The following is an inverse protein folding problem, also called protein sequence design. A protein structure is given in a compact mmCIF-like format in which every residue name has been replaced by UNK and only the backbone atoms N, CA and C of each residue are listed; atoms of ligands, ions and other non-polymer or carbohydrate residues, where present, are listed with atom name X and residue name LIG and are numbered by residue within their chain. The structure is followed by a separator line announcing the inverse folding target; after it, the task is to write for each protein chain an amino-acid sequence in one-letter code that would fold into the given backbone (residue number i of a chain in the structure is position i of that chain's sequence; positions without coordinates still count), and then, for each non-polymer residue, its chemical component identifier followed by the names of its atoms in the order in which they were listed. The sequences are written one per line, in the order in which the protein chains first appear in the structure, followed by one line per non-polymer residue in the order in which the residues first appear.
data_IF_945599622484
#
_entry.id   IF_945599622484
#
_cell.length_a   1.000
_cell.length_b   1.000
_cell.length_c   1.000
_cell.angle_alpha   90.00
_cell.angle_beta   90.00
_cell.angle_gamma   90.00
#
_symmetry.space_group_name_H-M   'P 1'
#
loop_
_entity.id
_entity.type
_entity.pdbx_description
1 polymer ?
#
# COMPACT_ATOMS: atom_id res chain seq x y z
N UNK A 1 8.64 -9.10 28.79
CA UNK A 1 8.90 -7.87 28.07
C UNK A 1 8.12 -8.06 26.93
N UNK A 2 7.68 -7.63 26.49
CA UNK A 2 5.88 -7.37 25.70
C UNK A 2 6.86 -7.29 24.46
N UNK A 3 6.44 -8.67 23.51
CA UNK A 3 7.00 -8.07 22.01
C UNK A 3 5.78 -7.37 21.11
N UNK A 4 6.27 -6.13 20.64
CA UNK A 4 5.61 -5.26 20.11
C UNK A 4 5.33 -5.24 18.37
N UNK A 5 4.49 -4.76 17.84
CA UNK A 5 4.66 -5.29 16.51
C UNK A 5 3.72 -3.99 16.05
N UNK A 6 4.08 -3.58 14.96
CA UNK A 6 3.57 -2.74 14.23
C UNK A 6 1.79 -2.64 13.77
N UNK A 7 1.47 -1.68 13.82
CA UNK A 7 -0.18 -1.95 13.66
C UNK A 7 -0.02 -1.71 11.99
N UNK A 8 -1.22 -2.82 12.16
CA UNK A 8 -1.38 -2.87 10.63
C UNK A 8 -3.09 -2.81 10.31
N UNK A 9 -3.05 -2.05 9.23
CA UNK A 9 -4.31 -1.66 8.79
C UNK A 9 -4.80 -2.02 7.40
N UNK A 10 -5.84 -2.66 7.01
CA UNK A 10 -6.25 -2.70 5.36
C UNK A 10 -7.65 -1.94 5.23
N UNK A 11 -7.51 -1.50 3.73
CA UNK A 11 -8.72 -0.58 3.51
C UNK A 11 -8.97 -0.99 2.12
N UNK A 12 -10.52 -0.85 1.65
CA UNK A 12 -10.84 -1.35 0.41
C UNK A 12 -10.90 -0.17 -0.67
N UNK A 13 -10.52 1.25 0.02
CA UNK A 13 -10.64 2.11 -0.91
C UNK A 13 -9.62 1.95 -1.90
N UNK A 14 -10.27 2.20 -3.07
CA UNK A 14 -9.70 2.19 -4.35
C UNK A 14 -10.14 3.40 -5.76
N UNK A 15 -10.45 4.59 -5.25
CA UNK A 15 -10.68 5.14 -6.33
C UNK A 15 -10.35 7.05 -5.28
N UNK A 16 -10.34 7.82 -6.29
CA UNK A 16 -9.97 9.11 -6.03
C UNK A 16 -10.94 9.75 -4.50
N UNK A 17 -12.19 9.61 -4.21
CA UNK A 17 -12.89 10.10 -3.41
C UNK A 17 -12.48 9.28 -2.40
N UNK A 18 -12.17 8.22 -2.34
CA UNK A 18 -11.68 7.11 -1.19
C UNK A 18 -10.55 7.51 -0.68
N UNK A 19 -9.08 7.58 -1.69
CA UNK A 19 -8.10 8.01 -1.25
C UNK A 19 -7.98 9.33 -1.25
N UNK A 20 -8.98 10.64 -1.38
CA UNK A 20 -8.64 11.86 -0.66
C UNK A 20 -9.18 11.61 1.02
N UNK A 21 -9.89 10.54 1.59
CA UNK A 21 -10.73 10.59 2.51
C UNK A 21 -9.41 9.65 3.53
N UNK A 22 -8.50 9.22 2.90
CA UNK A 22 -7.46 7.90 3.40
C UNK A 22 -6.33 8.34 3.72
N UNK A 23 -6.43 9.31 2.64
CA UNK A 23 -4.79 10.52 3.10
C UNK A 23 -5.07 11.13 4.07
N UNK A 24 -6.27 11.70 4.14
CA UNK A 24 -6.42 12.42 5.03
C UNK A 24 -5.97 11.76 6.59
N UNK A 25 -7.43 10.88 6.80
CA UNK A 25 -6.79 10.08 7.70
C UNK A 25 -5.38 9.32 8.23
N UNK A 26 -4.65 9.06 7.03
CA UNK A 26 -3.44 8.45 7.22
C UNK A 26 -2.08 9.08 7.81
N UNK A 27 -2.66 10.71 7.30
CA UNK A 27 -1.83 11.66 7.61
C UNK A 27 -1.94 12.13 9.49
N UNK A 28 -2.71 11.49 9.94
CA UNK A 28 -3.10 12.16 11.01
C UNK A 28 -2.70 10.92 12.19
N UNK A 29 -1.62 9.52 11.51
CA UNK A 29 -1.53 8.65 12.41
C UNK A 29 0.21 8.69 12.60
N UNK A 30 -0.22 8.97 14.09
CA UNK A 30 1.37 8.92 14.88
C UNK A 30 2.12 7.38 14.61
N UNK A 31 3.39 7.57 14.14
CA UNK A 31 4.39 6.48 13.91
C UNK A 31 5.59 7.05 13.70
N UNK A 32 6.93 6.30 13.84
CA UNK A 32 8.05 6.24 13.33
C UNK A 32 7.86 6.74 12.01
N UNK A 33 7.74 5.53 11.46
CA UNK A 33 7.18 5.50 9.96
C UNK A 33 6.17 4.91 8.96
N UNK A 34 5.50 5.30 8.00
CA UNK A 34 4.40 4.15 7.64
C UNK A 34 5.04 3.33 6.20
N UNK A 35 4.62 2.59 6.31
CA UNK A 35 4.74 1.59 5.51
C UNK A 35 3.55 1.58 4.36
N UNK A 36 3.23 1.23 3.27
CA UNK A 36 1.46 1.06 1.88
C UNK A 36 2.23 0.02 1.26
N UNK A 37 1.60 -1.27 1.57
CA UNK A 37 1.67 -2.02 0.80
C UNK A 37 0.47 -1.57 -0.68
N UNK A 38 0.63 -1.35 -1.99
CA UNK A 38 -0.33 -0.90 -2.42
C UNK A 38 0.17 -1.40 -3.88
N UNK A 39 -1.50 -1.46 -4.74
CA UNK A 39 -1.59 -2.59 -5.44
C UNK A 39 -2.94 -1.80 -6.22
N UNK A 40 -3.41 -1.90 -7.73
CA UNK A 40 -4.50 -1.21 -7.99
C UNK A 40 -4.81 -1.97 -9.22
N UNK A 41 -6.03 -2.18 -9.20
CA UNK A 41 -6.77 -2.49 -11.08
C UNK A 41 -6.27 -1.84 -11.59
N UNK A 42 -6.59 -2.19 -13.47
CA UNK A 42 -6.19 -0.90 -14.15
C UNK A 42 -7.13 -0.25 -14.40
N UNK A 43 -6.86 1.05 -14.01
CA UNK A 43 -7.90 1.94 -13.88
C UNK A 43 -7.30 3.23 -14.40
N UNK A 44 -8.23 4.44 -14.98
CA UNK A 44 -7.68 5.45 -15.81
C UNK A 44 -7.52 6.00 -14.91
N UNK A 45 -7.55 6.46 -13.73
CA UNK A 45 -7.82 7.21 -12.41
C UNK A 45 -6.70 7.05 -11.62
N UNK A 46 -5.30 6.18 -11.95
CA UNK A 46 -4.68 6.13 -11.34
C UNK A 46 -3.57 7.01 -11.07
N UNK A 47 -3.50 7.81 -11.63
CA UNK A 47 -2.24 9.31 -11.92
C UNK A 47 -2.78 9.97 -10.61
N UNK A 48 -4.38 10.02 -10.74
CA UNK A 48 -4.71 11.01 -9.94
C UNK A 48 -4.38 10.30 -8.41
N UNK A 49 -4.90 8.87 -7.98
CA UNK A 49 -5.09 8.06 -6.43
C UNK A 49 -3.41 8.50 -6.14
N UNK A 50 -2.20 8.35 -7.31
CA UNK A 50 -0.76 7.87 -6.76
C UNK A 50 -0.41 9.63 -6.21
N UNK A 51 -1.13 11.08 -7.15
CA UNK A 51 -1.23 12.69 -6.40
C UNK A 51 -1.68 12.06 -4.97
N UNK A 52 -2.55 11.42 -4.54
CA UNK A 52 -2.93 11.71 -3.07
C UNK A 52 -2.28 10.59 -2.24
N UNK A 53 -1.27 9.64 -2.41
CA UNK A 53 -0.71 8.77 -1.20
C UNK A 53 0.66 9.86 -0.42
N UNK A 54 0.42 9.16 0.45
CA UNK A 54 1.33 9.78 1.50
C UNK A 54 2.61 9.47 1.18
N UNK A 55 3.90 10.91 0.45
CA UNK A 55 4.92 10.90 0.17
C UNK A 55 5.72 10.49 1.07
N UNK A 56 5.98 10.55 2.84
CA UNK A 56 6.76 10.57 3.43
C UNK A 56 6.51 9.05 3.94
N UNK A 57 5.29 8.16 3.05
CA UNK A 57 5.40 7.10 3.57
C UNK A 57 6.66 6.02 2.43
N UNK A 58 7.14 4.77 3.10
CA UNK A 58 7.80 3.68 1.98
C UNK A 58 6.43 2.67 1.40
N UNK A 59 7.14 2.58 0.40
CA UNK A 59 5.79 2.07 -0.69
C UNK A 59 6.01 0.67 -1.16
N UNK A 60 5.86 -0.13 -1.09
CA UNK A 60 5.52 -1.75 -1.86
C UNK A 60 4.49 -1.97 -2.77
N UNK A 61 5.15 -2.04 -3.57
CA UNK A 61 4.08 -1.82 -4.75
C UNK A 61 3.73 -3.27 -5.03
N UNK A 62 2.93 -3.95 -5.47
CA UNK A 62 2.02 -5.23 -5.56
C UNK A 62 1.60 -5.20 -6.42
N UNK A 63 0.59 -6.24 -6.72
CA UNK A 63 -0.63 -7.09 -7.46
C UNK A 63 -1.54 -8.26 -6.82
N UNK A 64 -2.54 -7.74 -7.00
CA UNK A 64 -3.63 -8.83 -6.32
C UNK A 64 -3.37 -10.04 -7.73
N UNK A 65 -3.53 -11.32 -7.24
CA UNK A 65 -3.79 -12.69 -8.20
C UNK A 65 -5.34 -12.69 -9.05
N UNK A 66 -5.45 -11.61 -9.68
CA UNK A 66 -6.70 -11.06 -10.51
C UNK A 66 -6.35 -10.89 -11.89
N UNK A 67 -7.05 -11.34 -12.80
CA UNK A 67 -6.54 -10.77 -14.40
C UNK A 67 -6.39 -9.04 -14.44
N UNK A 68 -7.34 -8.54 -13.58
CA UNK A 68 -7.28 -6.93 -13.48
C UNK A 68 -6.47 -6.06 -12.69
N UNK A 69 -5.52 -7.08 -12.43
CA UNK A 69 -4.55 -5.93 -11.56
C UNK A 69 -3.27 -5.74 -12.23
N UNK A 70 -3.35 -4.46 -12.36
CA UNK A 70 -2.19 -3.63 -13.10
C UNK A 70 -0.71 -4.11 -12.41
N UNK A 71 0.34 -4.00 -13.29
CA UNK A 71 1.98 -4.78 -12.91
C UNK A 71 2.33 -3.70 -11.77
N UNK A 72 2.46 -4.60 -10.91
CA UNK A 72 3.37 -3.32 -10.23
C UNK A 72 4.30 -2.88 -10.36
N UNK A 73 5.27 -3.32 -11.49
CA UNK A 73 6.54 -2.73 -12.26
C UNK A 73 5.82 -1.61 -12.87
N UNK A 74 4.73 -1.41 -13.38
CA UNK A 74 4.15 -0.17 -14.07
C UNK A 74 3.24 0.71 -12.93
N UNK A 75 2.64 0.58 -11.89
CA UNK A 75 2.82 1.17 -10.82
C UNK A 75 3.77 1.85 -10.05
N UNK A 76 4.76 1.27 -10.09
CA UNK A 76 6.10 1.54 -9.60
C UNK A 76 6.68 3.22 -10.26
N UNK A 77 6.90 2.71 -11.95
CA UNK A 77 7.36 3.52 -12.78
C UNK A 77 6.43 4.67 -12.95
N UNK A 78 4.87 4.84 -12.83
CA UNK A 78 4.09 5.64 -12.68
C UNK A 78 4.49 6.78 -11.05
N UNK A 79 4.09 5.78 -10.12
CA UNK A 79 4.51 6.28 -8.29
C UNK A 79 5.79 7.34 -8.56
N UNK A 80 6.93 7.30 -9.61
CA UNK A 80 7.98 7.39 -9.76
C UNK A 80 7.68 9.14 -9.99
N UNK A 81 7.10 9.01 -11.03
CA UNK A 81 6.52 10.20 -11.80
C UNK A 81 6.06 11.17 -10.92
N UNK A 82 5.21 10.72 -9.87
CA UNK A 82 5.02 11.44 -8.68
C UNK A 82 5.53 11.68 -7.71
N UNK A 83 6.80 11.31 -7.77
CA UNK A 83 7.96 11.88 -6.69
C UNK A 83 8.00 10.58 -5.66
N UNK A 84 7.10 9.59 -5.81
CA UNK A 84 6.91 8.55 -4.98
C UNK A 84 8.03 7.43 -5.49
N UNK A 85 9.03 6.90 -4.41
CA UNK A 85 9.98 6.18 -4.41
C UNK A 85 9.36 4.71 -3.68
N UNK A 86 9.78 3.59 -4.54
CA UNK A 86 9.50 2.18 -3.72
C UNK A 86 9.50 0.89 -4.46
N UNK A 87 9.39 -0.22 -4.17
CA UNK A 87 9.61 -1.06 -4.52
C UNK A 87 8.87 -2.27 -4.88
N UNK A 88 9.14 -2.97 -6.23
CA UNK A 88 8.07 -3.92 -6.42
C UNK A 88 8.14 -5.40 -6.18
N UNK A 89 6.80 -6.02 -5.74
CA UNK A 89 6.78 -7.05 -5.72
C UNK A 89 5.68 -7.77 -6.14
N UNK A 90 5.69 -9.08 -6.56
CA UNK A 90 5.29 -10.07 -7.73
C UNK A 90 3.87 -10.40 -6.37
N UNK A 91 3.98 -10.41 -5.57
CA UNK A 91 2.82 -10.74 -5.29
C UNK A 91 2.24 -10.12 -3.93
N UNK A 92 1.24 -9.53 -2.94
CA UNK A 92 0.29 -9.51 -2.06
C UNK A 92 1.39 -9.96 -0.72
N UNK A 93 1.63 -11.18 -0.65
CA UNK A 93 2.53 -11.59 0.77
C UNK A 93 3.97 -11.31 0.48
N UNK A 94 4.61 -11.44 -0.78
CA UNK A 94 5.92 -11.04 -0.61
C UNK A 94 5.89 -9.44 -0.31
N UNK A 95 4.88 -8.61 -0.69
CA UNK A 95 5.12 -7.51 -0.18
C UNK A 95 5.01 -6.67 0.60
N UNK A 96 4.24 -7.66 1.52
CA UNK A 96 3.29 -7.21 2.49
C UNK A 96 5.16 -8.14 4.13
N UNK A 97 5.50 -9.33 3.85
CA UNK A 97 6.43 -9.84 4.20
C UNK A 97 7.49 -8.66 4.38
N UNK A 98 7.89 -7.96 2.98
CA UNK A 98 9.45 -6.97 3.18
C UNK A 98 8.96 -6.22 3.93
N UNK A 99 7.33 -4.95 4.08
CA UNK A 99 7.07 -4.67 4.93
C UNK A 99 7.31 -4.47 6.36
N UNK A 100 6.42 -5.88 6.58
CA UNK A 100 6.66 -6.07 8.15
C UNK A 100 8.12 -6.42 8.57
N UNK A 101 9.28 -6.56 7.51
CA UNK A 101 10.66 -7.06 7.82
C UNK A 101 10.94 -5.61 8.10
N UNK A 102 10.70 -4.55 8.13
CA UNK A 102 11.13 -3.27 7.14
C UNK A 102 10.93 -2.19 8.66
N UNK A 103 9.74 -2.55 9.24
CA UNK A 103 8.87 -2.02 10.41
C UNK A 103 9.42 -2.53 11.62
N UNK A 104 9.29 -1.61 12.58
CA UNK A 104 9.62 -1.43 14.02
C UNK A 104 7.97 -1.39 14.46
N UNK A 105 7.89 -1.45 15.85
CA UNK A 105 6.97 -1.89 16.74
C UNK A 105 6.23 -0.36 16.64
N UNK A 106 7.13 0.59 16.72
CA UNK A 106 6.45 1.73 16.34
C UNK A 106 6.21 2.66 14.80
N UNK A 107 6.26 1.25 13.97
CA UNK A 107 5.92 1.80 12.52
C UNK A 107 4.15 1.35 12.15
N UNK A 108 3.76 1.99 11.26
CA UNK A 108 2.23 1.68 10.76
C UNK A 108 2.44 1.56 9.32
N UNK A 109 1.41 -0.42 8.95
CA UNK A 109 1.64 -0.65 7.80
C UNK A 109 -0.15 -0.37 7.17
N UNK A 110 0.17 0.26 6.36
CA UNK A 110 -1.31 0.11 5.53
C UNK A 110 -1.25 -0.69 4.17
N UNK A 111 -2.50 -1.41 4.12
CA UNK A 111 -2.88 -2.44 3.08
C UNK A 111 -3.47 -2.05 1.95
N UNK A 112 -3.85 -1.53 1.25
CA UNK A 112 -4.63 -1.16 0.18
C UNK A 112 -4.44 -0.98 -1.41
N UNK A 113 -5.29 -0.23 -2.25
CA UNK A 113 -5.40 0.43 -3.33
C UNK A 113 -6.22 -0.50 -3.77
N UNK A 114 -6.48 -1.67 -3.79
CA UNK A 114 -8.23 -1.92 -4.16
C UNK A 114 -8.75 -3.85 -3.14
N UNK A 115 -9.95 -3.68 -3.73
CA UNK A 115 -10.70 -4.70 -2.79
C UNK A 115 -9.73 -6.08 -3.03
N UNK A 116 -9.08 -6.47 -4.06
CA UNK A 116 -8.77 -7.39 -4.44
C UNK A 116 -7.44 -7.69 -3.83
N UNK A 117 -6.60 -6.59 -3.92
CA UNK A 117 -5.38 -6.43 -2.87
C UNK A 117 -5.40 -6.71 -1.11
N UNK A 118 -6.90 -6.31 -0.81
CA UNK A 118 -6.89 -6.69 0.68
C UNK A 118 -7.13 -8.01 0.64
N UNK A 119 -8.16 -8.74 -0.08
CA UNK A 119 -8.69 -9.81 -0.12
C UNK A 119 -7.39 -10.92 -0.23
N UNK A 120 -6.43 -10.97 -0.84
CA UNK A 120 -5.52 -11.29 -1.01
C UNK A 120 -4.50 -11.18 0.29
N UNK A 121 -4.60 -9.85 0.58
CA UNK A 121 -3.56 -9.96 1.95
C UNK A 121 -4.61 -11.12 3.29
N UNK A 122 -5.81 -10.09 3.25
CA UNK A 122 -6.23 -11.67 4.17
C UNK A 122 -6.43 -13.38 4.07
N UNK A 123 -6.34 -13.39 2.94
CA UNK A 123 -6.36 -14.82 2.39
C UNK A 123 -4.76 -15.58 2.71
N UNK A 124 -3.92 -14.74 2.39
CA UNK A 124 -2.30 -15.02 2.43
C UNK A 124 -1.47 -15.05 3.79
N UNK A 125 -1.69 -13.91 4.26
CA UNK A 125 -1.17 -12.78 5.03
C UNK A 125 -1.70 -13.27 6.79
N UNK A 126 -2.96 -13.38 6.70
CA UNK A 126 -3.31 -13.62 8.20
C UNK A 126 -3.82 -14.59 8.72
#
# INVERSE_FOLDING_TARGET
MVNQIPRVVCDTGHNVGGWQYLSRQLGTIQCRQMHIVFGMVDDKDIDKVLDLLPKHAKFYFTKAQTKRALSETVIQEKAKKHGIDGHAYPTVNEAYKAAYRSASANDFIFVGGSSYIVGDFLKNCI
#
